data_IF_153571554855
#
_entry.id   IF_153571554855
#
_cell.length_a   1.000
_cell.length_b   1.000
_cell.length_c   1.000
_cell.angle_alpha   90.00
_cell.angle_beta   90.00
_cell.angle_gamma   90.00
#
_symmetry.space_group_name_H-M   'P 1'
#
loop_
_entity.id
_entity.type
_entity.pdbx_description
1 polymer ?
#
# COMPACT_ATOMS: atom_id res chain seq x y z
N UNK A 1 -22.87 -28.89 28.28
CA UNK A 1 -24.78 -28.83 28.08
C UNK A 1 -25.10 -29.11 29.26
N UNK A 2 -24.44 -30.05 29.75
CA UNK A 2 -24.96 -30.86 31.19
C UNK A 2 -23.89 -30.07 31.78
N UNK A 3 -23.00 -28.88 32.11
CA UNK A 3 -22.59 -27.99 32.97
C UNK A 3 -23.15 -26.41 32.87
N UNK A 4 -23.82 -26.08 32.54
CA UNK A 4 -24.64 -24.80 32.11
C UNK A 4 -23.71 -24.00 31.00
N UNK A 5 -22.73 -24.09 30.05
CA UNK A 5 -21.41 -23.51 30.05
C UNK A 5 -22.63 -23.14 28.26
N UNK A 6 -22.94 -21.61 28.53
CA UNK A 6 -23.18 -21.40 27.14
C UNK A 6 -22.20 -19.76 26.57
N UNK A 7 -21.07 -19.80 26.05
CA UNK A 7 -19.97 -18.87 25.51
C UNK A 7 -20.39 -18.73 24.08
N UNK A 8 -21.45 -17.33 24.06
CA UNK A 8 -21.09 -16.54 22.85
C UNK A 8 -20.05 -15.79 22.33
N UNK A 9 -19.19 -16.74 21.52
CA UNK A 9 -17.86 -16.53 21.42
C UNK A 9 -17.96 -15.46 20.53
N UNK A 10 -18.89 -15.28 19.26
CA UNK A 10 -18.94 -14.36 18.44
C UNK A 10 -18.69 -12.43 19.14
N UNK A 11 -19.07 -12.80 20.33
CA UNK A 11 -19.00 -10.71 20.87
C UNK A 11 -18.08 -11.08 21.43
N UNK A 12 -17.06 -11.86 21.71
CA UNK A 12 -16.02 -11.56 22.48
C UNK A 12 -14.75 -11.01 21.74
N UNK A 13 -14.44 -10.98 20.81
CA UNK A 13 -12.99 -10.41 20.22
C UNK A 13 -14.10 -8.55 19.41
N UNK A 14 -14.93 -8.25 19.51
CA UNK A 14 -15.70 -7.50 18.63
C UNK A 14 -16.29 -5.99 19.17
N UNK A 15 -15.97 -4.70 19.49
CA UNK A 15 -16.50 -3.88 19.35
C UNK A 15 -17.34 -2.82 19.40
N UNK A 16 -18.18 -1.72 19.76
CA UNK A 16 -18.45 -0.74 18.94
C UNK A 16 -17.39 -0.02 18.50
N UNK A 17 -17.60 0.54 17.12
CA UNK A 17 -16.01 1.10 16.94
C UNK A 17 -16.75 2.55 15.95
N UNK A 18 -15.62 3.27 16.52
CA UNK A 18 -15.83 4.52 15.93
C UNK A 18 -14.89 5.66 14.83
N UNK A 19 -15.27 5.94 14.09
CA UNK A 19 -14.02 6.11 13.28
C UNK A 19 -14.62 7.92 13.00
N UNK A 20 -13.31 8.93 12.82
CA UNK A 20 -13.26 10.03 12.46
C UNK A 20 -12.24 10.30 11.12
N UNK A 21 -12.96 11.68 10.62
CA UNK A 21 -11.61 12.00 9.78
C UNK A 21 -11.68 13.42 9.78
N UNK A 22 -10.91 14.38 9.66
CA UNK A 22 -10.40 15.81 9.45
C UNK A 22 -9.32 15.96 8.60
N UNK A 23 -10.29 17.30 8.12
CA UNK A 23 -9.41 17.57 6.65
C UNK A 23 -9.39 19.27 6.96
N UNK A 24 -7.93 20.27 6.67
CA UNK A 24 -8.31 21.04 6.40
C UNK A 24 -7.42 21.99 5.04
N UNK A 25 -7.85 22.83 5.09
CA UNK A 25 -7.16 23.28 2.99
C UNK A 25 -7.61 24.33 3.41
N UNK A 26 -6.20 25.36 2.77
CA UNK A 26 -5.68 26.89 3.23
C UNK A 26 -5.58 27.16 1.81
N UNK A 27 -5.92 28.17 1.39
CA UNK A 27 -5.47 28.50 -0.25
C UNK A 27 -4.89 30.40 0.27
N UNK A 28 -4.21 30.66 -1.03
CA UNK A 28 -4.10 31.84 -1.52
C UNK A 28 -3.71 32.19 -2.35
N UNK A 29 -3.30 33.07 -2.71
CA UNK A 29 -2.53 33.60 -3.84
C UNK A 29 -3.05 35.79 -4.57
N UNK A 30 -2.46 35.49 -6.16
CA UNK A 30 -2.82 36.40 -6.41
C UNK A 30 -3.01 36.56 -8.29
N UNK A 31 -3.34 37.29 -8.73
CA UNK A 31 -3.70 36.87 -10.15
C UNK A 31 -2.96 35.90 -10.97
N UNK A 32 -1.28 35.87 -10.63
CA UNK A 32 -0.19 34.94 -11.79
C UNK A 32 -0.14 34.09 -10.20
N UNK A 33 -0.43 33.74 -9.65
CA UNK A 33 0.39 32.87 -8.25
C UNK A 33 -0.60 32.31 -7.26
N UNK A 34 -0.94 31.18 -6.98
CA UNK A 34 -1.81 30.40 -6.41
C UNK A 34 -1.49 28.88 -5.59
N UNK A 35 -1.67 28.98 -3.90
CA UNK A 35 -0.84 28.43 -3.00
C UNK A 35 -2.19 27.96 -2.52
N UNK A 36 -1.63 26.27 -2.03
CA UNK A 36 -2.35 26.07 -1.49
C UNK A 36 -1.83 24.73 -0.55
N UNK A 37 -2.54 24.59 0.77
CA UNK A 37 -2.04 23.50 1.75
C UNK A 37 -3.04 22.94 2.33
N UNK A 38 -2.53 21.62 2.20
CA UNK A 38 -3.49 20.45 2.44
C UNK A 38 -3.51 19.78 3.91
N UNK A 39 -3.74 19.47 5.11
CA UNK A 39 -3.84 18.67 6.40
C UNK A 39 -4.69 17.82 6.23
N UNK A 40 -4.76 16.27 6.15
CA UNK A 40 -5.76 15.56 6.76
C UNK A 40 -5.41 14.59 7.77
N UNK A 41 -6.16 14.50 8.58
CA UNK A 41 -6.53 13.04 9.69
C UNK A 41 -6.99 12.13 9.74
N UNK A 42 -7.04 10.75 9.30
CA UNK A 42 -8.23 9.67 9.49
C UNK A 42 -7.99 8.78 10.39
N UNK A 43 -8.97 8.38 11.36
CA UNK A 43 -9.00 7.20 12.08
C UNK A 43 -9.81 6.37 12.20
N UNK A 44 -9.27 5.37 11.27
CA UNK A 44 -10.28 4.06 11.04
C UNK A 44 -10.24 3.01 12.21
N UNK A 45 -11.14 2.74 13.10
CA UNK A 45 -10.94 2.00 14.04
C UNK A 45 -12.02 0.59 13.72
N UNK A 46 -11.33 -0.52 14.02
CA UNK A 46 -11.85 -1.89 13.18
C UNK A 46 -12.92 -2.21 14.57
N UNK A 47 -13.53 -2.91 14.21
CA UNK A 47 -14.71 -3.77 14.70
C UNK A 47 -14.27 -5.16 15.50
N UNK A 48 -13.12 -5.21 15.23
CA UNK A 48 -12.05 -5.76 15.68
C UNK A 48 -11.20 -5.51 17.21
N UNK A 49 -11.38 -5.91 18.29
CA UNK A 49 -11.09 -5.16 19.60
C UNK A 49 -9.33 -4.80 19.09
N UNK A 50 -8.97 -3.78 19.52
CA UNK A 50 -7.53 -3.34 19.22
C UNK A 50 -6.70 -3.04 18.06
N UNK A 51 -7.93 -3.55 17.07
CA UNK A 51 -7.26 -2.84 15.52
C UNK A 51 -7.65 -1.71 14.65
N UNK A 52 -7.15 -1.44 13.57
CA UNK A 52 -7.37 0.10 13.62
C UNK A 52 -6.21 0.54 12.44
N UNK A 53 -6.59 1.57 11.91
CA UNK A 53 -5.37 2.48 10.92
C UNK A 53 -5.86 3.80 11.09
N UNK A 54 -4.64 4.91 11.31
CA UNK A 54 -4.35 5.72 11.55
C UNK A 54 -3.24 6.45 10.16
N UNK A 55 -4.35 7.64 9.53
CA UNK A 55 -3.37 7.79 8.32
C UNK A 55 -3.30 9.21 8.81
N UNK A 56 -2.16 10.10 8.37
CA UNK A 56 -1.92 11.56 8.66
C UNK A 56 -1.51 12.03 6.97
N UNK A 57 -1.87 12.79 6.23
CA UNK A 57 -1.34 13.10 5.29
C UNK A 57 -0.82 15.18 5.30
N UNK A 58 -0.39 15.70 4.64
CA UNK A 58 0.11 16.92 3.84
C UNK A 58 0.50 16.88 2.72
N UNK A 59 0.08 18.13 2.73
CA UNK A 59 0.02 18.52 0.86
C UNK A 59 0.56 20.19 0.33
N UNK A 60 1.39 20.11 -0.27
CA UNK A 60 1.26 21.87 -0.87
C UNK A 60 0.96 21.77 -1.98
N UNK A 61 0.55 22.51 -2.90
CA UNK A 61 0.15 23.05 -3.99
C UNK A 61 0.93 24.06 -4.31
N UNK A 62 1.18 24.39 -5.45
CA UNK A 62 1.64 25.52 -5.78
C UNK A 62 1.06 25.94 -7.80
N UNK A 63 0.31 27.06 -8.45
CA UNK A 63 0.38 27.44 -9.56
C UNK A 63 0.62 28.53 -9.66
N UNK A 64 1.79 28.85 -10.81
CA UNK A 64 2.10 29.97 -11.31
C UNK A 64 2.26 30.14 -12.82
N UNK A 65 1.66 31.11 -13.15
CA UNK A 65 1.52 31.59 -14.24
C UNK A 65 2.08 32.98 -14.84
N UNK A 66 2.82 33.07 -15.79
CA UNK A 66 4.13 33.87 -16.73
C UNK A 66 3.29 34.09 -17.25
N UNK A 67 2.83 35.45 -17.48
CA UNK A 67 2.25 36.28 -19.03
C UNK A 67 1.57 35.45 -19.69
N UNK A 68 0.50 34.57 -18.83
CA UNK A 68 -0.39 33.83 -19.74
C UNK A 68 0.17 32.89 -20.60
N UNK A 69 1.12 32.86 -20.33
CA UNK A 69 2.08 31.60 -21.26
C UNK A 69 2.55 30.53 -21.08
N UNK A 70 2.80 30.68 -19.51
CA UNK A 70 3.28 29.77 -18.80
C UNK A 70 2.82 29.37 -17.66
N UNK A 71 2.07 28.27 -17.29
CA UNK A 71 1.81 27.50 -16.21
C UNK A 71 2.75 26.82 -15.67
N UNK A 72 2.75 26.85 -14.46
CA UNK A 72 3.65 25.74 -14.04
C UNK A 72 2.67 25.39 -12.27
N UNK A 73 2.36 23.97 -12.25
CA UNK A 73 1.92 23.38 -11.13
C UNK A 73 2.66 22.47 -10.58
N UNK A 74 2.94 22.75 -9.16
CA UNK A 74 3.71 21.80 -8.64
C UNK A 74 2.99 20.95 -7.22
N UNK A 75 2.71 19.59 -7.22
CA UNK A 75 1.83 19.62 -6.36
C UNK A 75 2.85 18.76 -5.21
N UNK A 76 3.16 18.73 -3.78
CA UNK A 76 4.01 18.09 -2.82
C UNK A 76 3.23 17.56 -2.14
N UNK A 77 3.66 15.85 -1.23
CA UNK A 77 2.60 15.68 -0.52
C UNK A 77 3.49 14.60 0.06
N UNK A 78 2.59 14.44 1.54
CA UNK A 78 3.55 13.37 2.68
C UNK A 78 2.45 12.76 2.76
N UNK A 79 2.76 11.34 3.30
CA UNK A 79 1.48 10.25 3.97
C UNK A 79 2.00 9.37 4.89
N UNK A 80 1.66 9.51 6.47
CA UNK A 80 1.94 8.34 7.23
C UNK A 80 0.90 7.71 7.66
N UNK A 81 1.21 6.44 7.73
CA UNK A 81 -0.32 5.48 7.95
C UNK A 81 0.62 4.13 8.59
N UNK A 82 -0.17 3.99 9.94
CA UNK A 82 0.15 2.98 10.79
C UNK A 82 -1.39 2.30 10.62
N UNK A 83 -1.33 0.95 10.47
CA UNK A 83 -2.01 0.29 10.80
C UNK A 83 -1.61 -1.47 11.80
N UNK A 84 -2.69 -1.65 12.33
CA UNK A 84 -2.24 -2.67 13.35
C UNK A 84 -3.86 -3.48 13.21
N UNK A 85 -3.17 -4.99 13.56
CA UNK A 85 -4.40 -5.96 13.94
C UNK A 85 -4.09 -6.08 15.06
N UNK A 86 -5.98 -7.05 15.22
CA UNK A 86 -6.28 -7.18 16.58
C UNK A 86 -5.55 -8.07 17.02
N UNK A 87 -4.78 -8.27 18.52
CA UNK A 87 -4.56 -9.34 19.21
C UNK A 87 -4.86 -10.39 19.46
N UNK A 88 -6.69 -10.10 19.68
CA UNK A 88 -7.43 -11.07 19.52
C UNK A 88 -7.82 -11.89 18.15
N UNK A 89 -7.16 -11.86 17.06
CA UNK A 89 -6.50 -12.93 16.28
C UNK A 89 -8.10 -11.98 15.16
N UNK A 90 -8.53 -13.90 14.35
CA UNK A 90 -9.49 -13.34 13.03
C UNK A 90 -10.56 -13.89 13.66
N UNK A 91 -11.74 -13.20 13.20
CA UNK A 91 -13.51 -12.96 13.56
C UNK A 91 -13.37 -14.81 13.21
N UNK A 92 -13.03 -15.35 12.48
CA UNK A 92 -13.41 -16.46 12.19
C UNK A 92 -12.78 -17.73 12.57
N UNK A 93 -11.74 -16.90 13.99
CA UNK A 93 -11.52 -18.35 14.56
C UNK A 93 -12.39 -17.90 15.51
N UNK A 94 -12.89 -16.97 16.24
CA UNK A 94 -14.30 -17.28 17.18
C UNK A 94 -15.75 -18.00 16.20
N UNK A 95 -15.51 -18.23 15.33
CA UNK A 95 -16.67 -18.36 14.44
C UNK A 95 -16.74 -19.77 14.86
N UNK A 96 -15.71 -20.44 14.49
CA UNK A 96 -15.19 -21.98 14.63
C UNK A 96 -15.69 -22.89 15.94
N UNK A 97 -15.06 -22.09 17.64
CA UNK A 97 -15.04 -22.22 18.63
C UNK A 97 -16.76 -22.89 19.25
N UNK A 98 -16.75 -23.87 19.80
CA UNK A 98 -18.15 -24.55 20.33
C UNK A 98 -18.88 -23.78 21.40
N UNK A 99 -20.12 -23.59 21.81
CA UNK A 99 -20.37 -22.71 22.43
C UNK A 99 -20.38 -23.13 24.33
N UNK A 100 -20.37 -24.69 23.91
CA UNK A 100 -19.86 -25.22 25.38
C UNK A 100 -18.34 -25.21 25.61
N UNK A 101 -17.56 -25.08 25.11
CA UNK A 101 -15.80 -24.81 25.70
C UNK A 101 -16.24 -23.21 26.22
N UNK A 102 -15.53 -23.76 27.36
CA UNK A 102 -15.13 -22.61 28.73
C UNK A 102 -13.68 -21.69 28.73
N UNK A 103 -13.82 -20.03 28.73
CA UNK A 103 -13.07 -19.18 28.33
C UNK A 103 -12.14 -19.40 29.66
N UNK A 104 -12.39 -19.80 30.59
CA UNK A 104 -12.14 -19.29 32.04
C UNK A 104 -12.22 -21.13 33.04
N UNK A 105 -11.14 -21.74 34.13
CA UNK A 105 -10.95 -22.62 34.52
C UNK A 105 -12.05 -22.43 36.11
N UNK A 106 -12.02 -23.20 36.89
CA UNK A 106 -12.53 -23.08 37.96
C UNK A 106 -12.43 -21.92 39.18
N UNK A 107 -11.29 -21.45 38.88
CA UNK A 107 -10.84 -20.49 40.08
C UNK A 107 -10.22 -18.80 38.74
N UNK A 108 -11.13 -18.94 37.67
CA UNK A 108 -11.58 -17.50 37.18
C UNK A 108 -10.36 -17.26 36.51
N UNK A 109 -9.21 -17.96 36.19
CA UNK A 109 -8.20 -18.10 35.20
C UNK A 109 -8.09 -18.53 33.58
N UNK A 110 -8.13 -17.58 32.91
CA UNK A 110 -8.08 -17.99 31.47
C UNK A 110 -7.05 -19.24 31.13
N UNK A 111 -8.54 -20.09 29.67
CA UNK A 111 -7.68 -21.24 30.04
C UNK A 111 -6.40 -21.02 28.60
N UNK A 112 -5.57 -21.45 28.51
CA UNK A 112 -4.20 -21.23 27.10
C UNK A 112 -5.09 -22.17 26.09
N UNK A 113 -5.87 -23.58 26.11
CA UNK A 113 -6.10 -24.18 25.69
C UNK A 113 -7.28 -24.96 25.94
N UNK A 114 -8.45 -24.83 25.05
CA UNK A 114 -9.97 -25.55 24.95
C UNK A 114 -9.49 -27.20 25.40
N UNK A 115 -11.12 -27.91 25.67
CA UNK A 115 -11.13 -29.06 25.54
C UNK A 115 -10.87 -29.86 24.61
N UNK A 116 -11.25 -29.42 23.38
CA UNK A 116 -10.92 -30.09 22.10
C UNK A 116 -9.56 -29.97 21.42
N UNK A 117 -8.42 -29.25 22.41
CA UNK A 117 -7.10 -29.29 21.87
C UNK A 117 -7.08 -27.94 21.33
N UNK A 118 -7.82 -27.12 20.96
CA UNK A 118 -7.77 -25.52 20.15
C UNK A 118 -7.40 -24.63 21.30
N UNK A 119 -6.75 -23.76 20.88
CA UNK A 119 -5.94 -22.39 21.07
C UNK A 119 -7.25 -21.73 21.70
N UNK A 120 -7.49 -21.05 22.63
CA UNK A 120 -8.61 -20.03 23.31
C UNK A 120 -7.97 -18.80 22.59
N UNK A 121 -8.44 -18.11 21.97
CA UNK A 121 -8.10 -17.20 21.21
C UNK A 121 -7.94 -15.75 22.21
N UNK A 122 -9.15 -15.92 23.38
CA UNK A 122 -8.33 -14.71 24.47
C UNK A 122 -7.30 -14.84 25.33
N UNK A 123 -6.96 -15.59 25.52
CA UNK A 123 -5.68 -16.19 26.22
C UNK A 123 -4.31 -15.21 25.29
N UNK A 124 -4.39 -15.36 24.12
CA UNK A 124 -3.42 -14.90 23.62
C UNK A 124 -3.83 -13.53 23.23
N UNK A 125 -4.85 -12.83 23.69
CA UNK A 125 -4.99 -11.62 23.14
C UNK A 125 -4.87 -10.47 24.65
N UNK A 126 -4.06 -11.51 26.00
CA UNK A 126 -3.75 -10.86 27.06
C UNK A 126 -2.45 -10.57 26.93
N UNK A 127 -1.64 -11.61 25.89
CA UNK A 127 -0.15 -11.38 26.04
C UNK A 127 0.22 -9.99 24.88
N UNK A 128 1.34 -9.51 25.02
CA UNK A 128 1.85 -8.50 24.70
C UNK A 128 2.16 -9.04 23.04
N UNK A 129 1.57 -9.15 22.20
CA UNK A 129 1.00 -9.99 20.79
C UNK A 129 1.10 -8.15 19.95
N UNK A 130 2.08 -8.32 18.90
CA UNK A 130 2.11 -7.44 18.20
C UNK A 130 1.94 -7.37 16.83
N UNK A 131 1.03 -7.05 15.95
CA UNK A 131 0.79 -7.32 14.56
C UNK A 131 0.71 -5.74 13.91
N UNK A 132 1.76 -4.95 13.13
CA UNK A 132 1.53 -3.59 12.77
C UNK A 132 2.26 -3.71 11.72
N UNK A 133 1.74 -2.72 10.86
CA UNK A 133 2.70 -2.21 9.62
C UNK A 133 2.55 -0.41 9.32
N UNK A 134 3.66 -0.18 9.03
CA UNK A 134 3.85 1.48 8.74
C UNK A 134 4.15 1.85 7.48
N UNK A 135 3.57 2.91 6.68
CA UNK A 135 3.53 3.12 5.73
C UNK A 135 3.75 4.52 5.68
N UNK A 136 5.48 5.12 4.80
CA UNK A 136 5.38 6.71 4.74
C UNK A 136 5.31 6.48 2.98
N UNK A 137 4.58 7.57 2.51
CA UNK A 137 5.04 7.91 1.05
C UNK A 137 4.95 9.64 0.86
N UNK A 138 5.91 9.97 0.07
CA UNK A 138 6.32 11.19 -0.39
C UNK A 138 5.87 11.48 -1.93
N UNK A 139 5.50 12.55 -2.12
CA UNK A 139 4.92 12.20 -3.97
C UNK A 139 5.30 13.81 -4.44
N UNK A 140 5.92 14.09 -5.27
CA UNK A 140 5.83 15.25 -6.22
C UNK A 140 5.35 15.21 -7.31
N UNK A 141 5.22 16.14 -7.75
CA UNK A 141 4.29 16.55 -9.00
C UNK A 141 4.98 17.44 -9.23
N UNK A 142 4.78 17.91 -10.97
CA UNK A 142 5.72 19.20 -11.51
C UNK A 142 4.94 18.68 -13.38
N UNK A 143 4.20 19.87 -13.31
CA UNK A 143 3.31 19.97 -14.55
C UNK A 143 3.88 21.70 -15.23
N UNK A 144 4.44 21.47 -16.17
CA UNK A 144 4.76 22.30 -17.39
C UNK A 144 3.49 22.59 -18.42
N UNK A 145 3.03 24.02 -18.81
CA UNK A 145 2.06 23.97 -20.29
C UNK A 145 2.62 25.62 -20.51
N UNK A 146 3.04 25.36 -21.90
CA UNK A 146 3.72 26.17 -22.34
C UNK A 146 3.38 26.93 -24.02
N UNK A 147 2.41 27.62 -24.16
CA UNK A 147 2.20 28.20 -25.22
C UNK A 147 2.79 29.00 -25.81
N UNK A 148 3.56 28.30 -26.86
CA UNK A 148 4.76 28.76 -27.40
C UNK A 148 4.52 30.34 -28.27
N UNK A 149 3.70 29.70 -29.11
CA UNK A 149 3.12 31.12 -30.07
C UNK A 149 1.59 30.19 -30.44
N UNK A 150 0.63 31.06 -31.61
CA UNK A 150 -0.85 30.43 -31.94
C UNK A 150 -0.56 28.59 -32.58
N UNK A 151 -1.04 27.93 -31.77
CA UNK A 151 -1.43 26.91 -31.87
C UNK A 151 -0.62 26.13 -31.65
N UNK A 152 0.63 26.52 -31.41
CA UNK A 152 1.73 25.62 -30.65
C UNK A 152 1.72 25.17 -29.23
N UNK A 153 2.17 24.30 -28.22
CA UNK A 153 2.03 23.92 -26.97
C UNK A 153 2.72 23.45 -26.70
N UNK A 154 3.57 23.85 -25.53
CA UNK A 154 4.36 22.44 -25.30
C UNK A 154 3.66 21.95 -23.95
N UNK A 155 3.54 20.97 -23.40
CA UNK A 155 3.22 20.52 -22.00
C UNK A 155 4.43 19.23 -21.60
N UNK A 156 4.74 19.51 -20.20
CA UNK A 156 5.61 18.56 -19.75
C UNK A 156 4.88 18.28 -18.13
N UNK A 157 5.04 16.56 -17.73
CA UNK A 157 5.19 16.36 -16.55
C UNK A 157 5.61 15.25 -16.02
N UNK A 158 5.90 15.73 -14.50
CA UNK A 158 6.47 14.58 -13.96
C UNK A 158 6.28 14.29 -12.84
N UNK A 159 6.55 12.91 -12.16
CA UNK A 159 5.63 12.47 -10.68
C UNK A 159 7.17 11.71 -9.82
N UNK A 160 7.21 12.09 -9.32
CA UNK A 160 8.03 10.59 -8.41
C UNK A 160 7.44 10.99 -7.18
N UNK A 161 7.82 9.23 -6.77
CA UNK A 161 7.07 8.56 -5.57
C UNK A 161 7.77 7.92 -4.89
N UNK A 162 7.98 8.12 -3.55
CA UNK A 162 9.50 7.66 -2.65
C UNK A 162 8.29 6.74 -1.47
N UNK A 163 8.02 5.47 -1.45
CA UNK A 163 7.87 4.96 -0.61
C UNK A 163 8.25 4.06 0.62
N UNK A 164 7.92 4.03 1.65
CA UNK A 164 8.86 2.85 2.48
C UNK A 164 7.97 2.20 3.63
N UNK A 165 7.79 1.07 3.26
CA UNK A 165 7.05 0.01 4.31
C UNK A 165 7.85 -0.74 5.45
N UNK A 166 7.74 -0.70 6.49
CA UNK A 166 7.96 -1.45 7.40
C UNK A 166 6.88 -2.39 8.56
N UNK A 167 6.65 -3.56 8.68
CA UNK A 167 5.96 -4.29 9.47
C UNK A 167 6.92 -6.02 9.99
N UNK A 168 5.97 -5.23 11.03
CA UNK A 168 6.30 -5.98 12.86
C UNK A 168 5.00 -7.04 12.73
N UNK A 169 5.78 -8.32 13.44
CA UNK A 169 4.82 -9.35 13.93
C UNK A 169 5.26 -10.15 14.74
N UNK A 170 5.02 -9.96 16.16
CA UNK A 170 5.98 -10.37 17.53
C UNK A 170 4.61 -10.82 17.93
N UNK A 171 5.10 -12.50 18.24
CA UNK A 171 4.57 -13.68 18.89
C UNK A 171 5.21 -13.55 20.75
N UNK A 172 4.29 -13.71 21.35
CA UNK A 172 4.93 -13.82 22.63
C UNK A 172 5.18 -15.60 23.07
N UNK A 173 6.62 -15.83 23.51
CA UNK A 173 6.99 -17.13 23.98
C UNK A 173 5.77 -17.85 24.54
N UNK A 174 4.68 -17.33 25.49
CA UNK A 174 3.52 -17.84 26.34
C UNK A 174 2.73 -18.32 25.61
N UNK A 175 2.16 -17.92 24.14
CA UNK A 175 0.91 -17.84 23.60
C UNK A 175 1.02 -19.52 23.58
N UNK A 176 -0.85 -19.38 23.23
CA UNK A 176 -1.43 -20.92 23.39
C UNK A 176 -0.66 -21.84 22.54
N UNK A 177 -0.31 -21.27 21.42
CA UNK A 177 0.12 -21.92 20.03
C UNK A 177 1.35 -23.01 20.47
N UNK A 178 2.14 -22.41 21.51
CA UNK A 178 3.38 -22.99 21.79
C UNK A 178 3.31 -23.95 22.94
N UNK A 179 1.91 -24.47 23.31
CA UNK A 179 1.81 -25.26 24.47
C UNK A 179 1.55 -26.89 24.17
N UNK A 180 2.46 -27.74 23.89
CA UNK A 180 1.80 -29.04 24.03
C UNK A 180 1.03 -29.39 25.01
N UNK A 181 0.07 -30.28 24.63
CA UNK A 181 -0.53 -31.16 25.13
C UNK A 181 -0.46 -32.82 24.84
N UNK A 182 -0.11 -33.16 25.76
CA UNK A 182 0.13 -34.52 25.96
C UNK A 182 -0.92 -35.38 27.03
N UNK A 183 -1.29 -36.33 26.49
CA UNK A 183 -2.31 -37.36 27.08
C UNK A 183 -1.53 -38.49 27.38
N UNK A 184 -1.26 -38.91 28.99
CA UNK A 184 -1.09 -40.07 29.15
C UNK A 184 -2.09 -41.06 30.16
N UNK A 185 -1.96 -42.08 29.85
CA UNK A 185 -3.25 -43.24 30.87
C UNK A 185 -4.04 -42.36 31.79
N UNK A 186 -3.09 -41.42 32.26
CA UNK A 186 -3.93 -40.66 33.88
C UNK A 186 -4.28 -39.31 33.94
N UNK A 187 -3.63 -38.59 32.78
CA UNK A 187 -3.48 -37.23 33.26
C UNK A 187 -3.05 -36.63 31.91
N UNK A 188 -3.54 -35.04 31.71
CA UNK A 188 -3.37 -34.32 30.41
C UNK A 188 -2.02 -33.11 31.47
N UNK A 189 -1.21 -33.75 30.47
CA UNK A 189 -0.07 -32.68 30.60
C UNK A 189 0.12 -31.56 29.80
N UNK A 190 0.35 -30.42 30.16
CA UNK A 190 0.27 -29.34 29.45
C UNK A 190 2.15 -28.40 29.52
N UNK A 191 3.21 -28.32 28.18
CA UNK A 191 4.21 -28.25 28.65
C UNK A 191 4.83 -27.36 27.09
N UNK A 192 5.14 -26.23 27.63
CA UNK A 192 5.68 -25.21 26.50
C UNK A 192 6.79 -26.02 25.58
N UNK A 193 6.88 -25.72 24.40
CA UNK A 193 8.24 -26.08 23.41
C UNK A 193 9.57 -25.36 23.84
N UNK A 194 9.81 -26.34 23.83
CA UNK A 194 11.62 -25.44 24.27
C UNK A 194 11.79 -24.10 24.08
N UNK A 195 12.40 -23.32 24.70
CA UNK A 195 12.61 -21.59 24.13
C UNK A 195 13.49 -21.14 22.73
N UNK A 196 13.89 -22.22 21.95
CA UNK A 196 14.35 -21.86 21.29
C UNK A 196 13.25 -21.96 19.99
N UNK A 197 12.44 -22.53 20.40
CA UNK A 197 11.18 -22.85 19.83
C UNK A 197 9.81 -21.90 19.48
N UNK A 198 9.68 -21.20 20.87
CA UNK A 198 8.69 -20.19 21.13
C UNK A 198 9.13 -18.78 20.61
N UNK A 199 7.68 -18.21 20.60
CA UNK A 199 7.81 -16.73 20.30
C UNK A 199 8.57 -16.49 19.42
N UNK A 200 8.28 -15.74 18.09
CA UNK A 200 8.46 -15.22 16.61
C UNK A 200 8.67 -13.21 17.12
N UNK A 201 9.50 -13.15 16.25
CA UNK A 201 9.30 -11.71 15.21
C UNK A 201 9.53 -12.03 14.26
N UNK A 202 8.67 -11.28 13.39
CA UNK A 202 8.96 -11.57 12.14
C UNK A 202 8.86 -9.46 11.35
N UNK A 203 10.40 -9.38 10.95
CA UNK A 203 10.41 -8.16 10.59
C UNK A 203 9.84 -8.32 9.27
N UNK A 204 9.65 -7.19 8.29
CA UNK A 204 9.55 -6.88 7.23
C UNK A 204 9.83 -5.12 6.90
N UNK A 205 10.37 -4.85 6.13
CA UNK A 205 11.11 -3.96 5.64
C UNK A 205 11.14 -3.27 3.88
N UNK A 206 10.22 -2.49 3.24
CA UNK A 206 10.00 -2.39 2.02
C UNK A 206 10.35 -0.77 1.54
N UNK A 207 11.09 -0.73 0.53
CA UNK A 207 11.43 0.61 -0.34
C UNK A 207 11.13 0.52 -1.59
N UNK A 208 10.21 1.64 -1.79
CA UNK A 208 9.68 1.67 -3.00
C UNK A 208 9.91 2.86 -4.25
N UNK A 209 10.96 3.09 -5.30
CA UNK A 209 10.78 4.56 -6.00
C UNK A 209 10.58 4.08 -7.24
N UNK A 210 9.49 5.37 -7.98
CA UNK A 210 8.79 5.33 -9.17
C UNK A 210 9.10 6.62 -9.25
N UNK A 211 9.29 7.18 -10.99
CA UNK A 211 8.72 8.27 -11.77
C UNK A 211 7.88 8.06 -12.98
N UNK A 212 7.28 8.63 -13.03
CA UNK A 212 6.63 9.12 -14.13
C UNK A 212 6.93 10.51 -14.61
N UNK A 213 7.07 10.13 -16.14
CA UNK A 213 7.37 11.90 -17.13
C UNK A 213 6.68 11.83 -18.68
N UNK A 214 6.13 12.64 -18.86
CA UNK A 214 5.87 12.75 -20.28
C UNK A 214 5.84 14.14 -20.62
N UNK A 215 6.17 14.41 -22.30
CA UNK A 215 6.71 16.05 -22.68
C UNK A 215 5.90 15.49 -23.98
N UNK A 216 4.55 16.39 -23.87
CA UNK A 216 4.27 16.79 -25.19
C UNK A 216 4.71 17.85 -26.34
N UNK A 217 4.44 17.88 -27.40
CA UNK A 217 4.29 18.97 -28.10
C UNK A 217 3.16 19.16 -29.08
N UNK A 218 2.27 19.44 -29.32
CA UNK A 218 1.17 19.90 -30.06
C UNK A 218 0.76 21.13 -30.67
N UNK A 219 0.41 20.74 -32.18
CA UNK A 219 0.52 21.96 -33.25
C UNK A 219 -1.08 21.69 -33.18
N UNK A 220 -1.92 22.86 -33.63
CA UNK A 220 -3.41 22.83 -33.77
C UNK A 220 -3.73 24.17 -34.64
N UNK A 221 -3.83 24.18 -36.36
CA UNK A 221 -4.12 25.20 -37.21
C UNK A 221 -5.71 25.05 -37.63
N UNK A 222 -6.44 26.08 -38.12
CA UNK A 222 -7.38 26.09 -39.03
C UNK A 222 -6.91 27.47 -40.32
N UNK A 223 -7.33 26.31 -41.15
CA UNK A 223 -6.48 27.31 -42.59
C UNK A 223 -7.82 27.84 -43.28
N UNK A 224 -7.34 28.45 -44.14
CA UNK A 224 -8.54 29.27 -44.88
C UNK A 224 -9.68 28.36 -44.35
N UNK A 225 -10.63 28.39 -43.04
CA UNK A 225 -11.51 28.06 -42.74
C UNK A 225 -12.25 27.06 -43.19
N UNK A 226 -11.26 25.86 -43.62
CA UNK A 226 -11.47 24.40 -43.89
C UNK A 226 -10.71 23.46 -43.48
N UNK A 227 -9.81 23.42 -43.34
CA UNK A 227 -8.27 23.13 -43.09
C UNK A 227 -8.20 22.89 -41.76
N UNK A 228 -8.40 21.70 -41.28
CA UNK A 228 -8.19 21.40 -39.46
C UNK A 228 -7.07 20.68 -39.82
N UNK A 229 -5.79 21.25 -39.28
CA UNK A 229 -4.16 19.98 -39.01
C UNK A 229 -4.30 20.80 -37.33
N UNK A 230 -4.09 18.68 -37.20
CA UNK A 230 -4.05 19.08 -35.53
C UNK A 230 -2.36 17.85 -35.92
N UNK A 231 -1.38 18.17 -35.06
CA UNK A 231 -0.47 17.69 -34.87
C UNK A 231 0.53 17.23 -33.74
N UNK A 232 0.81 16.29 -32.75
CA UNK A 232 1.11 15.81 -31.72
C UNK A 232 2.29 15.09 -31.80
N UNK A 233 3.47 15.27 -31.03
CA UNK A 233 4.60 14.82 -30.84
C UNK A 233 4.68 14.45 -29.37
N UNK A 234 5.56 13.69 -28.87
CA UNK A 234 5.81 13.02 -27.23
C UNK A 234 6.58 12.11 -27.03
N UNK A 235 6.99 11.87 -25.35
CA UNK A 235 8.10 11.27 -25.19
C UNK A 235 7.43 10.96 -23.65
N UNK A 236 7.17 9.49 -23.18
CA UNK A 236 6.91 9.10 -22.26
C UNK A 236 7.91 8.29 -21.40
N UNK A 237 7.96 8.38 -20.20
CA UNK A 237 9.61 7.55 -19.37
C UNK A 237 8.56 6.74 -18.34
N UNK A 238 8.54 5.72 -17.78
CA UNK A 238 8.54 5.46 -16.40
C UNK A 238 9.48 4.43 -15.63
N UNK A 239 9.67 4.44 -14.73
CA UNK A 239 10.80 3.63 -13.60
C UNK A 239 9.91 3.14 -12.98
N UNK A 240 10.08 1.84 -12.18
CA UNK A 240 9.49 1.71 -10.89
C UNK A 240 10.47 0.41 -10.14
N UNK A 241 10.73 0.74 -9.07
CA UNK A 241 12.03 0.69 -7.98
C UNK A 241 11.39 -0.34 -6.89
N UNK A 242 11.19 -1.17 -7.01
CA UNK A 242 11.17 -1.80 -5.13
C UNK A 242 11.83 -3.15 -5.02
N UNK A 243 12.18 -2.57 -3.70
CA UNK A 243 12.97 -3.92 -2.67
C UNK A 243 12.78 -4.20 -1.54
N UNK A 244 12.46 -5.44 -1.37
CA UNK A 244 11.88 -5.60 0.57
C UNK A 244 13.02 -6.45 1.26
N UNK A 245 13.09 -6.53 2.22
CA UNK A 245 13.78 -7.49 3.12
C UNK A 245 13.16 -7.99 4.47
N UNK A 246 13.41 -9.42 4.40
CA UNK A 246 11.86 -9.69 5.92
C UNK A 246 13.32 -11.13 6.13
N UNK A 247 12.64 -11.54 7.29
CA UNK A 247 13.38 -12.17 8.44
C UNK A 247 12.33 -12.64 9.64
N UNK A 248 12.07 -14.25 9.91
CA UNK A 248 11.56 -14.35 11.35
C UNK A 248 12.64 -14.89 12.38
N UNK A 249 12.40 -14.58 13.49
CA UNK A 249 13.20 -15.08 14.42
C UNK A 249 12.66 -15.30 15.38
N UNK A 250 13.58 -16.50 16.54
CA UNK A 250 12.40 -17.30 17.43
C UNK A 250 13.22 -17.43 18.59
N UNK A 251 12.48 -18.01 19.62
CA UNK A 251 13.28 -18.36 21.14
C UNK A 251 13.86 -16.60 21.55
N UNK A 252 12.64 -16.33 21.92
CA UNK A 252 12.56 -15.20 23.06
C UNK A 252 12.43 -15.92 24.21
N UNK A 253 13.26 -15.19 25.52
CA UNK A 253 13.22 -15.91 27.25
C UNK A 253 11.92 -15.34 27.67
N UNK A 254 11.42 -14.37 27.40
CA UNK A 254 10.57 -13.55 28.26
C UNK A 254 10.06 -12.48 27.12
N UNK A 255 8.71 -11.67 27.35
CA UNK A 255 8.15 -10.96 26.60
C UNK A 255 8.51 -9.83 26.87
N UNK A 256 9.50 -9.22 27.93
CA UNK A 256 10.16 -7.89 27.84
C UNK A 256 11.20 -7.97 27.13
N UNK A 257 11.86 -8.74 26.33
CA UNK A 257 12.80 -8.99 25.86
C UNK A 257 12.42 -9.62 24.29
N UNK A 258 11.97 -8.13 23.37
CA UNK A 258 10.67 -8.55 22.08
C UNK A 258 11.69 -8.18 20.72
N UNK A 259 13.15 -7.82 21.45
CA UNK A 259 14.21 -7.22 20.48
C UNK A 259 14.91 -8.08 19.58
N UNK A 260 14.84 -8.64 18.37
CA UNK A 260 15.75 -9.03 17.55
C UNK A 260 17.01 -9.31 18.22
N UNK A 261 18.02 -8.58 18.99
CA UNK A 261 19.11 -8.85 19.43
C UNK A 261 18.88 -9.88 20.67
N UNK A 262 17.56 -10.77 21.23
CA UNK A 262 17.20 -11.65 21.68
C UNK A 262 17.30 -12.68 21.58
N UNK A 263 16.64 -13.09 20.06
CA UNK A 263 15.99 -14.35 19.62
C UNK A 263 17.44 -14.89 19.43
N UNK A 264 17.22 -16.14 19.81
CA UNK A 264 18.09 -17.21 19.71
C UNK A 264 18.83 -17.62 18.19
N UNK A 265 17.63 -17.75 17.38
CA UNK A 265 17.93 -18.28 16.00
C UNK A 265 16.55 -17.70 15.35
N UNK A 266 17.20 -17.78 14.21
CA UNK A 266 16.18 -17.90 12.51
C UNK A 266 14.97 -18.79 12.95
N UNK A 267 14.18 -18.38 12.81
CA UNK A 267 13.32 -19.75 12.38
C UNK A 267 13.47 -21.28 11.55
N UNK A 268 13.28 -22.21 11.67
CA UNK A 268 13.92 -23.65 11.60
C UNK A 268 13.21 -23.58 9.76
N UNK A 269 13.96 -23.95 8.93
CA UNK A 269 13.39 -24.10 7.73
C UNK A 269 12.90 -22.40 7.14
N UNK A 270 13.41 -21.53 7.71
CA UNK A 270 13.61 -20.45 6.97
C UNK A 270 14.36 -19.42 7.33
N UNK A 271 15.02 -18.21 6.36
CA UNK A 271 16.10 -17.85 6.23
C UNK A 271 15.66 -16.21 5.45
N UNK A 272 16.67 -14.85 5.93
CA UNK A 272 16.53 -13.90 5.41
C UNK A 272 15.93 -13.97 4.30
N UNK A 273 15.10 -13.31 3.71
CA UNK A 273 14.65 -13.03 2.46
C UNK A 273 14.83 -11.68 1.96
N UNK A 274 14.78 -11.34 0.59
CA UNK A 274 15.22 -10.51 0.07
C UNK A 274 14.46 -10.42 -1.48
N UNK A 275 13.98 -9.54 -1.73
CA UNK A 275 13.16 -9.15 -3.31
C UNK A 275 13.49 -7.76 -3.73
N UNK A 276 14.19 -8.17 -5.21
CA UNK A 276 14.24 -6.81 -5.79
C UNK A 276 13.20 -6.93 -7.26
N UNK A 277 12.77 -5.55 -7.14
CA UNK A 277 12.57 -5.80 -9.06
C UNK A 277 12.43 -4.33 -9.45
N UNK A 278 12.95 -4.39 -10.81
CA UNK A 278 13.07 -3.09 -11.12
C UNK A 278 12.85 -2.93 -12.23
N UNK A 279 11.50 -2.09 -13.08
CA UNK A 279 11.06 -1.99 -14.25
C UNK A 279 11.32 -0.34 -14.94
N UNK A 280 11.74 -0.58 -16.35
CA UNK A 280 11.61 1.00 -16.80
C UNK A 280 11.08 0.55 -17.76
N UNK A 281 10.32 1.84 -19.02
CA UNK A 281 9.50 2.04 -20.05
C UNK A 281 9.78 3.28 -20.48
N UNK A 282 10.06 3.62 -21.78
CA UNK A 282 10.35 4.12 -22.86
C UNK A 282 9.08 4.58 -23.88
N UNK A 283 8.14 5.52 -24.15
CA UNK A 283 7.78 5.37 -25.28
C UNK A 283 7.90 6.92 -26.15
N UNK A 284 7.71 6.60 -27.25
CA UNK A 284 7.50 7.76 -28.41
C UNK A 284 6.55 7.76 -29.23
N UNK A 285 5.72 8.94 -29.52
CA UNK A 285 4.53 9.06 -30.34
C UNK A 285 4.41 10.12 -30.69
N UNK A 286 3.79 10.28 -32.16
CA UNK A 286 3.84 11.27 -33.04
C UNK A 286 2.74 10.88 -33.80
N UNK A 287 1.30 12.20 -33.72
CA UNK A 287 0.05 11.59 -34.30
C UNK A 287 -0.17 13.14 -35.37
N UNK A 288 -0.99 12.44 -36.27
CA UNK A 288 -1.66 14.10 -37.07
C UNK A 288 -3.06 13.33 -37.42
N UNK A 289 -3.96 14.87 -37.21
CA UNK A 289 -5.56 14.51 -37.31
C UNK A 289 -5.25 15.69 -38.69
N UNK A 290 -5.78 15.05 -39.61
CA UNK A 290 -6.43 16.06 -40.85
C UNK A 290 -8.12 16.38 -41.00
N UNK A 291 -8.80 17.43 -41.02
CA UNK A 291 -10.12 17.64 -41.46
C UNK A 291 -10.26 18.85 -42.82
N UNK A 292 -10.65 18.40 -43.97
CA UNK A 292 -11.40 19.09 -44.94
C UNK A 292 -12.96 19.13 -44.47
N UNK A 293 -12.94 20.47 -44.88
CA UNK A 293 -14.52 21.38 -44.97
C UNK A 293 -15.28 20.45 -44.19
N UNK A 294 -14.87 19.82 -42.59
CA UNK A 294 -15.50 19.15 -41.82
C UNK A 294 -16.31 17.27 -42.38
N UNK A 295 -15.76 17.07 -43.71
CA UNK A 295 -16.50 16.42 -44.44
C UNK A 295 -15.36 14.89 -44.44
N UNK A 296 -14.24 15.47 -44.73
CA UNK A 296 -12.69 14.08 -44.96
C UNK A 296 -12.24 14.56 -43.90
N UNK A 297 -11.70 13.16 -43.30
CA UNK A 297 -11.14 13.09 -42.18
C UNK A 297 -9.80 11.96 -42.66
N UNK A 298 -8.47 12.58 -42.00
CA UNK A 298 -7.15 11.89 -42.04
C UNK A 298 -6.33 11.57 -40.80
N UNK A 299 -6.23 10.10 -40.40
CA UNK A 299 -5.57 10.28 -39.02
C UNK A 299 -4.81 9.36 -39.25
N UNK A 300 -3.03 10.00 -38.81
CA UNK A 300 -2.18 9.06 -38.95
C UNK A 300 -1.42 8.80 -37.29
N UNK A 301 -1.19 7.79 -37.02
CA UNK A 301 -0.57 7.65 -35.27
C UNK A 301 0.78 7.23 -35.82
N UNK A 302 1.92 6.94 -35.20
CA UNK A 302 2.84 6.17 -34.40
C UNK A 302 3.02 6.35 -32.93
N UNK A 303 3.76 4.86 -32.71
CA UNK A 303 4.05 4.71 -31.35
C UNK A 303 5.20 3.71 -31.67
N UNK A 304 6.25 3.96 -30.34
CA UNK A 304 7.37 3.02 -30.14
C UNK A 304 7.49 2.89 -28.90
N UNK A 305 7.33 1.44 -27.85
CA UNK A 305 7.31 1.87 -27.24
C UNK A 305 8.54 0.42 -26.55
N UNK A 306 9.52 0.85 -25.60
CA UNK A 306 10.39 0.27 -25.55
C UNK A 306 10.07 -0.69 -23.98
N UNK A 307 10.86 -1.31 -23.29
CA UNK A 307 10.58 -2.09 -21.77
C UNK A 307 11.79 -2.87 -21.44
N UNK A 308 12.05 -2.82 -20.32
CA UNK A 308 12.93 -3.67 -19.82
C UNK A 308 12.43 -5.21 -19.56
N UNK A 309 10.54 -5.53 -19.53
CA UNK A 309 10.41 -6.35 -19.01
C UNK A 309 10.42 -7.16 -20.25
N UNK A 310 10.56 -6.66 -21.81
CA UNK A 310 10.86 -7.24 -23.05
C UNK A 310 11.97 -8.41 -23.27
N UNK A 311 11.69 -9.18 -23.61
CA UNK A 311 12.47 -10.15 -24.33
C UNK A 311 14.13 -9.87 -24.97
N UNK A 312 15.47 -10.08 -25.02
CA UNK A 312 16.54 -9.63 -24.81
C UNK A 312 16.33 -8.57 -26.42
N UNK A 313 15.99 -9.71 -27.10
CA UNK A 313 15.84 -9.46 -28.50
C UNK A 313 14.84 -8.51 -29.17
N UNK A 314 13.96 -8.13 -28.72
CA UNK A 314 12.97 -7.55 -28.98
C UNK A 314 11.98 -6.69 -28.10
N UNK A 315 12.96 -5.69 -27.51
CA UNK A 315 12.95 -4.44 -26.86
C UNK A 315 11.95 -3.23 -27.02
N UNK A 316 11.70 -2.81 -28.02
CA UNK A 316 10.71 -1.93 -28.67
C UNK A 316 9.75 -2.97 -29.21
N UNK A 317 8.46 -2.49 -29.50
CA UNK A 317 7.11 -2.80 -30.20
C UNK A 317 7.12 -1.12 -30.93
N UNK A 318 6.22 -1.44 -32.66
CA UNK A 318 6.19 -0.57 -33.36
C UNK A 318 4.42 -0.58 -33.68
N UNK A 319 3.79 0.34 -33.49
CA UNK A 319 2.30 0.70 -33.36
C UNK A 319 2.33 1.59 -34.46
N UNK A 320 1.44 1.46 -35.72
CA UNK A 320 1.17 2.24 -37.26
C UNK A 320 -0.14 2.54 -37.17
N UNK A 321 -0.74 2.66 -36.45
CA UNK A 321 -2.65 2.86 -37.35
C UNK A 321 -2.94 4.26 -37.66
N UNK A 322 -3.75 3.88 -38.78
CA UNK A 322 -4.65 4.86 -40.06
C UNK A 322 -5.78 4.68 -39.45
N UNK A 323 -5.75 5.92 -39.97
CA UNK A 323 -7.92 5.89 -40.01
C UNK A 323 -8.11 7.03 -41.31
N UNK A 324 -9.02 6.62 -42.12
CA UNK A 324 -9.84 7.52 -43.13
C UNK A 324 -11.12 7.97 -42.94
N UNK A 325 -11.69 8.79 -42.53
CA UNK A 325 -13.75 9.11 -42.62
C UNK A 325 -13.85 9.96 -43.90
N UNK A 326 -15.09 9.71 -43.85
CA UNK A 326 -15.87 11.08 -44.77
C UNK A 326 -17.55 11.08 -44.33
N UNK A 327 -18.00 12.24 -43.88
CA UNK A 327 -19.55 12.33 -43.87
C UNK A 327 -20.07 12.81 -44.92
#
# INVERSE_FOLDING_TARGET
VLRGVNTYWLSQPVKNAFSHAHSLFVEGGADNVRYGIDASYNQNKGVMKESGRDRFGLGFSLIYRIKDKITIKNYISYAHTHAYNSPYGSFSQYAKLNPYERIYNDNGELIPKLSDGDTNPLYDALLPNRNFTKDQEFREQLSVDWFICDGLRLKGQMAIVKGETSGEIYKSPFSAEFLKTTYNSESRVQEYLPIAERGYLSMTDGASFSYDGNVTLNYNTLVNEKHIIYAGAGLEVTQNDNNSHGFIMTGFPDDRYSDPAFAIQYKKETKPSSSESKSRAIGFFANGNYSYDDRYFADVSVRIDGSSKFGQNNKYAFFPPVGLGWM
#
